data_IF_827492983280
#
_entry.id   IF_827492983280
#
_cell.length_a   1.000
_cell.length_b   1.000
_cell.length_c   1.000
_cell.angle_alpha   90.00
_cell.angle_beta   90.00
_cell.angle_gamma   90.00
#
_symmetry.space_group_name_H-M   'P 1'
#
loop_
_entity.id
_entity.type
_entity.pdbx_description
1 polymer ?
#
# COMPACT_ATOMS: atom_id res chain seq x y z
N UNK A 1 1.71 -25.62 3.54
CA UNK A 1 2.40 -24.56 2.45
C UNK A 1 2.34 -23.43 2.71
N UNK A 2 3.15 -22.91 2.63
CA UNK A 2 3.38 -21.74 2.34
C UNK A 2 3.66 -20.80 1.45
N UNK A 3 2.61 -19.65 1.81
CA UNK A 3 2.34 -18.96 0.02
C UNK A 3 3.18 -17.19 0.60
N UNK A 4 3.98 -17.27 -0.58
CA UNK A 4 4.42 -16.08 -0.78
C UNK A 4 3.76 -14.49 -1.15
N UNK A 5 3.63 -13.98 -0.17
CA UNK A 5 3.14 -13.02 -0.41
C UNK A 5 4.00 -11.41 -1.03
N UNK A 6 3.98 -10.68 -2.02
CA UNK A 6 5.22 -9.94 -2.55
C UNK A 6 4.66 -8.78 -1.74
N UNK A 7 5.52 -7.84 -1.72
CA UNK A 7 5.12 -6.20 -1.13
C UNK A 7 5.98 -5.14 -2.28
N UNK A 8 5.21 -4.73 -2.59
CA UNK A 8 5.61 -3.19 -3.71
C UNK A 8 5.16 -1.75 -2.86
N UNK A 9 6.79 -1.50 -2.29
CA UNK A 9 6.87 -0.14 -1.16
C UNK A 9 7.03 1.15 -2.29
N UNK A 10 6.28 1.76 -2.26
CA UNK A 10 5.88 2.82 -2.29
C UNK A 10 7.05 4.37 -2.15
N UNK A 11 7.64 4.82 -2.36
CA UNK A 11 8.47 6.15 -1.80
C UNK A 11 8.34 7.57 -2.73
N UNK A 12 8.00 8.47 -2.67
CA UNK A 12 8.08 9.64 -3.63
C UNK A 12 8.03 9.31 -5.64
N UNK A 13 6.42 8.15 -5.49
CA UNK A 13 6.27 7.92 -6.59
C UNK A 13 7.19 6.32 -7.47
N UNK A 14 7.80 6.18 -6.36
CA UNK A 14 8.50 5.15 -6.74
C UNK A 14 8.77 3.71 -6.01
N UNK A 15 9.34 2.63 -6.86
CA UNK A 15 9.49 1.06 -5.95
C UNK A 15 10.75 1.06 -5.71
N UNK A 16 10.85 1.45 -4.03
CA UNK A 16 11.77 1.27 -2.95
C UNK A 16 12.31 0.28 -1.54
N UNK A 17 12.78 -0.45 -1.38
CA UNK A 17 12.88 -1.13 0.16
C UNK A 17 13.53 0.13 1.22
N UNK A 18 13.16 0.48 1.81
CA UNK A 18 13.55 1.08 2.95
C UNK A 18 13.48 0.65 4.00
N UNK A 19 14.57 1.08 4.98
CA UNK A 19 14.89 1.04 6.17
C UNK A 19 14.40 1.50 7.26
N UNK A 20 12.86 0.33 7.90
CA UNK A 20 12.08 1.06 8.51
C UNK A 20 12.29 1.90 9.77
N UNK A 21 12.88 1.97 10.39
CA UNK A 21 13.48 2.88 11.67
C UNK A 21 14.05 4.18 11.01
N UNK A 22 14.01 4.14 9.24
CA UNK A 22 14.96 5.54 9.26
C UNK A 22 13.65 6.44 8.51
N UNK A 23 12.70 6.01 8.79
CA UNK A 23 11.27 6.56 8.37
C UNK A 23 11.02 8.22 8.87
N UNK A 24 10.49 9.33 8.76
CA UNK A 24 9.99 9.80 9.25
C UNK A 24 8.95 10.99 8.63
N UNK A 25 8.63 11.88 9.42
CA UNK A 25 7.21 12.51 8.73
C UNK A 25 7.97 13.44 7.42
N UNK A 26 8.82 14.02 7.33
CA UNK A 26 9.35 14.58 6.38
C UNK A 26 10.26 13.81 5.97
N UNK A 27 10.49 12.85 5.38
CA UNK A 27 11.52 12.09 4.74
C UNK A 27 13.06 12.33 5.12
N UNK A 28 13.66 13.43 5.95
CA UNK A 28 14.93 13.48 6.50
C UNK A 28 15.28 12.17 7.18
N UNK A 29 16.70 12.02 6.54
CA UNK A 29 17.29 10.17 6.96
C UNK A 29 16.61 9.25 6.47
N UNK A 30 16.24 9.04 5.54
CA UNK A 30 15.48 8.19 4.84
C UNK A 30 16.70 7.11 4.43
N UNK A 31 16.44 5.87 4.69
CA UNK A 31 17.39 5.21 3.85
C UNK A 31 17.29 4.21 3.23
N UNK A 32 17.25 4.56 2.00
CA UNK A 32 16.93 3.38 1.18
C UNK A 32 18.11 1.91 0.64
N UNK A 33 17.40 0.52 1.00
CA UNK A 33 18.28 -0.56 0.63
C UNK A 33 18.04 -0.72 -0.71
N UNK A 34 17.11 -0.31 -1.28
CA UNK A 34 16.85 -0.76 -3.02
C UNK A 34 15.98 0.19 -3.84
N UNK A 35 16.36 0.54 -5.01
CA UNK A 35 15.43 1.79 -5.74
C UNK A 35 15.61 1.81 -7.28
N UNK A 36 14.65 1.47 -8.15
CA UNK A 36 14.26 1.18 -9.23
C UNK A 36 13.93 1.90 -10.20
N UNK A 37 13.90 2.31 -11.48
CA UNK A 37 13.24 2.78 -12.09
C UNK A 37 12.19 2.22 -12.97
N UNK A 38 11.97 0.65 -12.85
CA UNK A 38 10.97 0.29 -13.20
C UNK A 38 9.19 0.47 -12.41
N UNK A 39 8.27 0.40 -12.99
CA UNK A 39 7.19 0.86 -12.82
C UNK A 39 6.59 0.34 -11.41
N UNK A 40 5.84 0.60 -10.69
CA UNK A 40 4.96 -0.26 -10.10
C UNK A 40 4.04 -0.85 -10.92
N UNK A 41 3.17 -0.70 -11.99
CA UNK A 41 2.68 -1.60 -13.13
C UNK A 41 3.86 -3.24 -13.56
N UNK A 42 5.03 -2.67 -13.91
CA UNK A 42 5.94 -3.54 -14.25
C UNK A 42 6.19 -5.17 -13.02
N UNK A 43 6.05 -4.46 -11.60
CA UNK A 43 6.03 -5.50 -10.80
C UNK A 43 4.91 -5.99 -10.32
N UNK A 44 3.62 -5.17 -10.83
CA UNK A 44 1.99 -5.96 -10.51
C UNK A 44 2.40 -7.12 -11.58
N UNK A 45 2.70 -6.93 -12.50
CA UNK A 45 2.37 -7.49 -13.81
C UNK A 45 3.32 -8.92 -13.47
N UNK A 46 4.77 -8.89 -13.27
CA UNK A 46 5.47 -9.68 -13.01
C UNK A 46 5.01 -10.71 -11.77
N UNK A 47 4.17 -10.15 -10.69
CA UNK A 47 3.49 -11.15 -9.48
C UNK A 47 2.16 -11.53 -10.20
N UNK A 48 1.11 -11.20 -11.42
CA UNK A 48 0.52 -11.73 -11.84
C UNK A 48 0.74 -13.04 -12.82
N UNK A 49 2.05 -12.58 -13.68
CA UNK A 49 2.56 -13.94 -14.60
C UNK A 49 2.69 -14.73 -13.57
N UNK A 50 3.70 -14.93 -11.91
CA UNK A 50 3.51 -16.07 -11.29
C UNK A 50 2.33 -15.78 -10.51
N UNK A 51 1.42 -15.63 -10.64
CA UNK A 51 0.39 -16.50 -9.52
C UNK A 51 -0.33 -15.88 -8.64
N UNK A 52 1.28 -14.28 -8.00
CA UNK A 52 1.17 -14.37 -6.66
C UNK A 52 -0.13 -13.29 -6.40
N UNK A 53 -0.92 -14.11 -5.79
CA UNK A 53 -2.17 -12.83 -5.04
C UNK A 53 -2.14 -13.18 -3.76
N UNK A 54 -2.56 -11.75 -3.20
CA UNK A 54 -2.41 -11.09 -1.81
C UNK A 54 -1.27 -10.39 -1.00
N UNK A 55 -0.30 -10.27 -2.20
CA UNK A 55 0.72 -9.15 -1.97
C UNK A 55 0.16 -7.76 -1.68
N UNK A 56 0.71 -7.13 -1.39
CA UNK A 56 0.65 -5.86 -0.46
C UNK A 56 1.13 -4.07 -1.40
N UNK A 57 0.89 -3.51 -1.76
CA UNK A 57 1.24 -1.93 -2.55
C UNK A 57 1.17 -1.26 -0.81
N UNK A 58 2.43 -0.90 -0.74
CA UNK A 58 2.41 0.07 0.11
C UNK A 58 2.87 1.85 0.07
N UNK A 59 2.09 2.39 0.25
CA UNK A 59 2.54 4.08 -0.01
C UNK A 59 3.03 4.90 1.10
N UNK A 60 4.35 4.70 1.03
CA UNK A 60 5.09 5.45 2.19
C UNK A 60 5.36 6.90 1.99
N UNK A 61 4.37 7.91 3.34
CA UNK A 61 4.68 9.27 2.63
C UNK A 61 3.43 9.84 1.46
N UNK A 62 3.50 11.28 0.90
CA UNK A 62 2.50 11.90 0.17
C UNK A 62 2.39 11.52 -1.17
N UNK A 63 2.03 11.25 -1.95
CA UNK A 63 2.75 11.24 -3.84
C UNK A 63 2.65 10.28 -3.93
N UNK A 64 2.24 8.58 -3.70
CA UNK A 64 2.04 7.93 -4.22
C UNK A 64 1.37 7.20 -4.94
N UNK A 65 -0.46 8.46 -4.83
CA UNK A 65 -1.48 7.45 -5.08
C UNK A 65 -1.68 7.27 -6.52
N UNK A 66 -0.69 7.96 -6.92
CA UNK A 66 -1.07 7.81 -9.27
C UNK A 66 -0.38 6.27 -8.86
N UNK A 67 0.98 6.20 -8.46
CA UNK A 67 2.08 4.78 -8.61
C UNK A 67 1.06 3.50 -8.07
N UNK A 68 0.74 3.70 -7.02
CA UNK A 68 -0.62 2.76 -6.26
C UNK A 68 -1.58 2.51 -7.11
N UNK A 69 -2.41 3.21 -8.14
CA UNK A 69 -3.26 2.69 -8.88
C UNK A 69 -2.63 2.04 -10.09
N UNK A 70 -1.50 2.83 -10.45
CA UNK A 70 -0.70 2.09 -11.98
C UNK A 70 -0.61 0.60 -11.39
N UNK A 71 -0.25 0.01 -9.96
CA UNK A 71 -0.07 -1.35 -9.53
C UNK A 71 -1.72 -2.16 -9.59
N UNK A 72 -2.33 -1.53 -9.08
CA UNK A 72 -3.73 -2.26 -8.74
C UNK A 72 -4.42 -2.48 -10.33
N UNK A 73 -4.30 -1.26 -10.97
CA UNK A 73 -4.52 -1.77 -12.18
C UNK A 73 -4.26 -2.95 -13.11
N UNK A 74 -2.70 -2.81 -12.67
CA UNK A 74 -2.24 -4.05 -13.42
C UNK A 74 -1.98 -5.34 -12.83
N UNK A 75 -2.87 -5.36 -12.25
CA UNK A 75 -3.31 -6.65 -11.82
C UNK A 75 -4.51 -6.70 -10.40
N UNK A 76 -5.65 -6.57 -11.32
CA UNK A 76 -6.90 -6.75 -10.33
C UNK A 76 -7.13 -7.58 -9.82
N UNK A 77 -7.94 -7.48 -8.65
CA UNK A 77 -8.23 -8.15 -7.32
C UNK A 77 -6.62 -8.70 -6.76
N UNK A 78 -5.27 -8.77 -7.21
CA UNK A 78 -4.16 -9.58 -6.86
C UNK A 78 -3.22 -9.16 -5.69
N UNK A 79 -3.56 -7.71 -5.48
CA UNK A 79 -2.83 -6.68 -4.39
C UNK A 79 -3.62 -6.05 -3.46
N UNK A 80 -3.16 -5.90 -2.32
CA UNK A 80 -3.85 -4.78 -1.24
C UNK A 80 -3.00 -3.90 -1.00
N UNK A 81 -3.95 -2.94 -0.77
CA UNK A 81 -3.42 -1.55 -0.87
C UNK A 81 -3.13 -0.89 0.46
N UNK A 82 -2.34 -0.56 1.44
CA UNK A 82 -1.83 0.38 2.41
C UNK A 82 -1.06 1.37 2.44
N UNK A 83 -0.83 2.08 3.42
CA UNK A 83 -0.26 3.61 3.89
C UNK A 83 -0.84 5.02 3.76
N UNK A 84 -1.46 4.92 4.64
CA UNK A 84 -2.44 6.35 4.59
C UNK A 84 -3.55 6.20 4.45
N UNK A 85 -4.42 4.85 4.41
CA UNK A 85 -5.87 4.62 4.07
C UNK A 85 -6.68 4.65 4.97
N UNK A 86 -7.94 4.84 4.68
CA UNK A 86 -8.85 5.78 5.80
C UNK A 86 -10.35 5.44 5.34
N UNK A 87 -11.29 5.07 6.18
CA UNK A 87 -12.55 5.03 5.62
C UNK A 87 -13.26 6.29 4.55
N UNK A 88 -12.44 7.54 3.93
CA UNK A 88 -12.69 8.06 3.23
C UNK A 88 -12.23 8.03 1.47
N UNK A 89 -10.69 7.64 1.71
CA UNK A 89 -10.37 6.99 0.46
C UNK A 89 -10.27 5.54 0.03
N UNK A 90 -10.83 4.51 1.53
CA UNK A 90 -10.68 3.37 0.91
C UNK A 90 -11.57 2.99 -0.66
N UNK A 91 -12.75 3.59 -0.63
CA UNK A 91 -13.65 2.64 -1.51
C UNK A 91 -12.46 2.87 -3.21
N UNK A 92 -11.64 4.03 -3.18
CA UNK A 92 -11.15 4.71 -4.57
C UNK A 92 -9.90 3.91 -4.96
N UNK A 93 -9.29 2.69 -3.61
CA UNK A 93 -8.78 2.01 -4.19
C UNK A 93 -9.12 0.86 -4.35
N UNK A 94 -10.03 0.29 -3.35
CA UNK A 94 -10.90 -0.99 -3.86
C UNK A 94 -11.38 -0.76 -5.51
N UNK A 95 -12.14 0.33 -5.74
CA UNK A 95 -12.31 0.36 -6.77
C UNK A 95 -11.21 0.72 -8.51
N UNK A 96 -10.14 0.66 -8.10
CA UNK A 96 -8.92 1.60 -9.28
C UNK A 96 -8.27 -0.45 -8.77
N UNK A 97 -8.83 -1.35 -7.88
CA UNK A 97 -8.87 -2.95 -8.32
C UNK A 97 -7.69 -3.56 -6.98
N UNK A 98 -7.66 -3.00 -6.23
CA UNK A 98 -7.17 -3.53 -5.06
C UNK A 98 -8.31 -4.60 -4.39
N UNK A 99 -7.41 -5.71 -3.78
CA UNK A 99 -8.60 -6.99 -3.33
C UNK A 99 -9.13 -6.26 -2.01
N UNK A 100 -8.13 -6.02 -1.16
CA UNK A 100 -8.11 -5.25 0.34
C UNK A 100 -7.65 -4.25 0.34
N UNK A 101 -8.29 -3.23 1.55
CA UNK A 101 -7.81 -2.41 2.07
C UNK A 101 -7.08 -3.06 3.39
N UNK A 102 -5.55 -2.00 3.81
CA UNK A 102 -5.27 -2.40 4.59
C UNK A 102 -4.72 -1.16 5.89
N UNK A 103 -6.09 -0.90 7.01
CA UNK A 103 -6.02 0.31 7.79
C UNK A 103 -5.39 0.00 9.10
N UNK A 104 -4.25 1.18 9.31
CA UNK A 104 -3.21 0.72 10.79
C UNK A 104 -3.52 2.07 11.55
N UNK A 105 -2.48 3.10 11.02
CA UNK A 105 -3.19 4.15 12.34
C UNK A 105 -4.08 5.16 12.18
N UNK A 106 -4.48 4.99 10.99
CA UNK A 106 -6.13 5.69 11.19
C UNK A 106 -7.09 5.68 11.81
N UNK A 107 -7.21 4.06 12.84
CA UNK A 107 -7.91 3.84 13.36
C UNK A 107 -7.42 3.76 14.96
N UNK A 108 -5.60 3.79 15.56
CA UNK A 108 -5.15 4.56 16.52
C UNK A 108 -4.86 5.68 16.00
N UNK A 109 -5.46 6.90 16.85
CA UNK A 109 -4.96 7.97 16.24
C UNK A 109 -3.89 8.29 17.60
N UNK A 110 -4.43 7.76 18.66
CA UNK A 110 -3.44 8.50 19.71
C UNK A 110 -2.59 6.95 20.10
N UNK A 111 -2.18 6.51 19.63
CA UNK A 111 -2.16 4.41 19.77
C UNK A 111 -3.27 3.71 20.75
N UNK A 112 -4.49 4.44 20.94
CA UNK A 112 -5.41 4.09 21.48
C UNK A 112 -6.72 3.54 20.31
N UNK A 113 -7.26 2.49 20.05
CA UNK A 113 -8.27 2.23 19.37
C UNK A 113 -9.53 3.11 19.18
N UNK A 114 -9.71 3.49 18.04
CA UNK A 114 -10.75 4.50 17.69
C UNK A 114 -12.19 3.80 17.27
N UNK A 115 -12.78 2.94 18.16
CA UNK A 115 -14.15 2.41 17.62
C UNK A 115 -15.44 3.42 16.73
N UNK A 116 -15.01 4.00 16.83
CA UNK A 116 -16.07 4.92 15.80
C UNK A 116 -15.40 5.21 14.22
N UNK A 117 -13.86 5.04 13.90
CA UNK A 117 -13.22 5.27 13.19
C UNK A 117 -13.46 3.69 12.63
N UNK A 118 -13.49 2.55 13.61
CA UNK A 118 -13.40 0.94 13.23
C UNK A 118 -14.92 0.97 12.75
N UNK A 119 -15.71 1.28 12.83
CA UNK A 119 -17.20 1.17 12.67
C UNK A 119 -17.61 1.96 11.37
N UNK A 120 -17.51 2.94 11.12
CA UNK A 120 -17.36 3.89 9.90
C UNK A 120 -16.52 3.34 8.85
N UNK A 121 -15.44 2.72 9.17
CA UNK A 121 -14.56 1.77 7.99
C UNK A 121 -15.20 0.40 7.46
N UNK A 122 -16.12 -0.29 8.99
CA UNK A 122 -16.80 -1.30 8.89
C UNK A 122 -18.01 -0.90 7.51
N UNK A 123 -18.52 -0.08 7.86
CA UNK A 123 -19.84 0.03 6.89
C UNK A 123 -19.22 0.68 5.73
N UNK A 124 -18.20 1.16 4.95
CA UNK A 124 -17.69 1.59 4.14
C UNK A 124 -17.18 0.79 3.30
N UNK A 125 -16.59 -0.25 3.60
CA UNK A 125 -16.12 -1.40 2.83
C UNK A 125 -16.46 -2.92 2.67
#
# INVERSE_FOLDING_TARGET
>A
MTLFRPCIDLHDGRVKQIVGSSLSDNGDGLKTNFETDRSPAWFAELYKKDGLRGGHVIMLGKGNEKAAKEALLAYPNGLQIGGGITAYNALEYLEAGASHVIVTSWIFPDGNLDFNRLELLAKTV
#
